data_IF_929148531490
#
_entry.id   IF_929148531490
#
_cell.length_a   1.000
_cell.length_b   1.000
_cell.length_c   1.000
_cell.angle_alpha   90.00
_cell.angle_beta   90.00
_cell.angle_gamma   90.00
#
_symmetry.space_group_name_H-M   'P 1'
#
loop_
_entity.id
_entity.type
_entity.pdbx_description
1 polymer ?
#
# COMPACT_ATOMS: atom_id res chain seq x y z
N UNK A 1 14.90 5.47 16.31
CA UNK A 1 14.09 6.15 16.46
C UNK A 1 13.05 5.94 15.89
N UNK A 2 11.52 5.70 16.38
CA UNK A 2 10.10 5.63 15.63
C UNK A 2 9.92 6.74 14.37
N UNK A 3 9.16 6.02 13.23
CA UNK A 3 9.35 7.35 12.23
C UNK A 3 8.19 7.90 13.11
N UNK A 4 8.28 9.72 13.06
CA UNK A 4 7.32 10.56 13.56
C UNK A 4 6.28 10.70 12.26
N UNK A 5 4.83 10.12 12.53
CA UNK A 5 3.89 10.16 11.50
C UNK A 5 3.36 12.06 11.34
N UNK A 6 3.90 12.25 10.41
CA UNK A 6 3.44 13.74 10.27
C UNK A 6 2.63 14.33 8.87
N UNK A 7 1.55 13.30 8.36
CA UNK A 7 0.78 13.29 7.47
C UNK A 7 -0.46 14.69 7.94
N UNK A 8 -0.46 14.97 9.07
CA UNK A 8 -1.46 16.13 9.67
C UNK A 8 -1.04 17.40 9.31
N UNK A 9 0.28 17.32 8.93
CA UNK A 9 1.10 18.87 8.29
C UNK A 9 0.80 19.67 7.35
N UNK A 10 0.55 20.38 6.94
CA UNK A 10 -0.29 21.31 5.70
C UNK A 10 0.55 20.27 4.63
N UNK A 11 1.38 20.27 4.59
CA UNK A 11 2.24 20.09 3.17
C UNK A 11 2.35 19.00 2.59
N UNK A 12 1.62 17.63 3.76
CA UNK A 12 1.61 16.22 3.16
C UNK A 12 -0.06 15.81 3.69
N UNK A 13 -0.85 16.89 3.86
CA UNK A 13 -1.92 16.51 4.02
C UNK A 13 -3.01 16.11 2.28
N UNK A 14 -2.61 17.06 1.23
CA UNK A 14 -2.73 17.12 0.18
C UNK A 14 -2.28 15.30 -0.39
N UNK A 15 -0.89 14.66 -0.42
CA UNK A 15 -0.54 13.82 -0.36
C UNK A 15 -1.20 12.29 0.03
N UNK A 16 -1.24 12.77 1.26
CA UNK A 16 -2.28 11.53 2.29
C UNK A 16 -3.94 11.37 1.78
N UNK A 17 -4.32 12.28 1.40
CA UNK A 17 -5.74 12.15 0.20
C UNK A 17 -5.30 11.23 -0.87
N UNK A 18 -4.43 11.86 -1.47
CA UNK A 18 -4.52 11.55 -3.13
C UNK A 18 -4.37 9.75 -2.94
N UNK A 19 -3.21 9.50 -1.55
CA UNK A 19 -2.71 8.25 -1.46
C UNK A 19 -4.46 7.26 -1.02
N UNK A 20 -5.66 7.90 -0.13
CA UNK A 20 -6.38 7.52 0.35
C UNK A 20 -7.43 7.37 -0.82
N UNK A 21 -7.34 8.50 -1.54
CA UNK A 21 -8.12 8.23 -3.12
C UNK A 21 -7.83 7.09 -4.09
N UNK A 22 -6.38 6.79 -3.94
CA UNK A 22 -5.99 5.49 -5.15
C UNK A 22 -6.51 3.92 -4.34
N UNK A 23 -5.96 4.36 -3.18
CA UNK A 23 -6.93 3.30 -2.37
C UNK A 23 -7.97 2.83 -2.70
N UNK A 24 -9.05 3.53 -2.67
CA UNK A 24 -10.39 3.40 -2.61
C UNK A 24 -10.91 3.11 -3.92
N UNK A 25 -9.94 4.01 -5.09
CA UNK A 25 -10.77 3.55 -6.03
C UNK A 25 -10.07 2.09 -6.87
N UNK A 26 -8.74 1.93 -5.74
CA UNK A 26 -7.91 0.15 -5.99
C UNK A 26 -9.43 -0.91 -5.27
N UNK A 27 -9.55 -0.44 -4.13
CA UNK A 27 -10.47 -1.02 -3.17
C UNK A 27 -12.01 -1.55 -4.47
N UNK A 28 -12.63 -0.49 -4.72
CA UNK A 28 -13.74 -0.66 -5.81
C UNK A 28 -13.28 -1.62 -7.04
N UNK A 29 -12.17 -1.80 -7.79
CA UNK A 29 -11.85 -2.63 -8.86
C UNK A 29 -11.81 -4.28 -7.61
N UNK A 30 -11.78 -4.19 -6.54
CA UNK A 30 -12.21 -5.53 -6.00
C UNK A 30 -13.42 -5.56 -5.39
N UNK A 31 -14.16 -4.89 -5.70
CA UNK A 31 -15.68 -4.53 -5.38
C UNK A 31 -16.22 -5.48 -6.69
N UNK A 32 -15.96 -5.04 -7.63
CA UNK A 32 -16.18 -4.91 -9.01
C UNK A 32 -15.97 -6.79 -9.47
N UNK A 33 -14.53 -7.25 -8.77
CA UNK A 33 -14.05 -8.58 -9.05
C UNK A 33 -14.97 -9.78 -8.75
N UNK A 34 -15.53 -9.08 -7.30
CA UNK A 34 -16.02 -9.81 -5.82
C UNK A 34 -17.44 -10.49 -6.32
N UNK A 35 -17.74 -9.53 -6.87
CA UNK A 35 -19.51 -9.00 -7.55
C UNK A 35 -19.34 -10.65 -8.97
N UNK A 36 -19.11 -9.75 -9.80
CA UNK A 36 -19.04 -10.14 -11.41
C UNK A 36 -18.45 -11.58 -11.55
N UNK A 37 -16.94 -11.85 -11.02
CA UNK A 37 -15.95 -12.84 -11.13
C UNK A 37 -16.30 -13.47 -10.32
N UNK A 38 -16.25 -13.43 -9.12
CA UNK A 38 -16.41 -14.42 -7.76
C UNK A 38 -17.58 -14.62 -7.35
N UNK A 39 -18.39 -14.49 -7.97
CA UNK A 39 -20.25 -14.60 -7.70
C UNK A 39 -20.33 -14.49 -6.19
N UNK A 40 -19.82 -13.30 -5.45
CA UNK A 40 -19.94 -13.05 -4.09
C UNK A 40 -21.51 -11.96 -3.88
N UNK A 41 -22.00 -12.66 -3.46
CA UNK A 41 -24.04 -11.95 -3.97
C UNK A 41 -23.81 -11.18 -2.11
N UNK A 42 -23.21 -10.92 -1.54
CA UNK A 42 -23.58 -10.39 -0.34
C UNK A 42 -23.19 -9.37 -0.28
N UNK A 43 -24.24 -7.80 -0.79
CA UNK A 43 -23.97 -6.37 -0.09
C UNK A 43 -23.20 -6.24 0.77
N UNK A 44 -23.58 -6.12 1.86
CA UNK A 44 -22.91 -6.57 3.18
C UNK A 44 -21.44 -6.62 3.20
N UNK A 45 -21.35 -7.81 3.28
CA UNK A 45 -19.53 -8.32 2.81
C UNK A 45 -18.52 -7.57 1.87
N UNK A 46 -19.16 -7.21 0.27
CA UNK A 46 -18.86 -6.51 -0.38
C UNK A 46 -18.58 -5.08 -0.37
N UNK A 47 -19.51 -4.56 0.41
CA UNK A 47 -19.01 -2.99 1.18
C UNK A 47 -18.39 -3.10 2.54
N UNK A 48 -19.04 -3.73 3.51
CA UNK A 48 -18.34 -3.16 4.86
C UNK A 48 -16.87 -3.87 4.75
N UNK A 49 -16.36 -4.61 4.47
CA UNK A 49 -15.02 -5.72 4.23
C UNK A 49 -14.20 -4.99 3.19
N UNK A 50 -14.41 -4.10 2.38
CA UNK A 50 -13.55 -3.55 1.72
C UNK A 50 -13.57 -1.96 1.98
N UNK A 51 -14.15 -1.72 2.41
CA UNK A 51 -14.23 -0.20 3.48
C UNK A 51 -13.02 -0.45 4.65
N UNK A 52 -13.22 -1.66 5.22
CA UNK A 52 -12.11 -1.81 6.52
C UNK A 52 -10.43 -2.11 5.86
N UNK A 53 -10.60 -2.47 5.09
CA UNK A 53 -9.61 -3.45 3.61
C UNK A 53 -8.83 -1.83 3.00
N UNK A 54 -9.78 -0.82 3.12
CA UNK A 54 -9.17 0.77 2.16
C UNK A 54 -8.22 1.20 3.33
N UNK A 55 -8.81 1.15 4.46
CA UNK A 55 -8.06 2.05 5.63
C UNK A 55 -6.86 1.21 6.09
N UNK A 56 -6.89 -0.10 5.93
CA UNK A 56 -5.49 -0.92 6.56
C UNK A 56 -4.41 -0.91 5.08
N UNK A 57 -5.05 -0.85 3.99
CA UNK A 57 -4.28 -0.36 2.46
C UNK A 57 -3.50 0.87 2.95
N UNK A 58 -4.28 2.04 3.10
CA UNK A 58 -4.16 3.26 3.18
C UNK A 58 -2.94 3.46 4.15
N UNK A 59 -3.05 2.97 5.88
CA UNK A 59 -2.06 3.06 6.06
C UNK A 59 -0.78 1.98 5.97
N UNK A 60 -1.10 1.23 5.28
CA UNK A 60 0.55 0.07 4.85
C UNK A 60 0.94 1.06 3.68
N UNK A 61 0.62 1.97 3.01
CA UNK A 61 1.05 2.85 1.68
C UNK A 61 2.04 4.17 2.50
N UNK A 62 1.41 4.87 3.70
CA UNK A 62 1.57 5.82 4.62
C UNK A 62 2.92 5.39 5.22
N UNK A 63 3.04 3.90 5.43
CA UNK A 63 3.64 3.71 6.28
C UNK A 63 5.02 3.77 5.55
N UNK A 64 5.20 2.99 3.77
CA UNK A 64 6.00 2.83 3.32
C UNK A 64 6.22 4.56 2.64
N UNK A 65 5.46 5.19 2.77
CA UNK A 65 5.66 6.82 2.09
C UNK A 65 6.56 6.90 2.81
N UNK A 66 6.10 7.19 4.13
CA UNK A 66 7.13 8.12 5.22
C UNK A 66 8.23 7.64 5.26
N UNK A 67 8.43 6.25 5.13
CA UNK A 67 9.87 5.74 5.39
C UNK A 67 11.01 6.22 4.63
N UNK A 68 10.13 6.54 3.10
CA UNK A 68 10.87 7.07 1.87
C UNK A 68 11.28 8.05 1.90
N UNK A 69 10.06 9.41 2.31
CA UNK A 69 10.34 10.64 2.34
C UNK A 69 11.45 10.59 3.55
N UNK A 70 11.74 10.19 4.36
CA UNK A 70 12.41 10.78 5.93
C UNK A 70 14.36 10.26 4.98
N UNK A 71 13.74 9.00 4.49
CA UNK A 71 15.36 8.79 3.65
C UNK A 71 15.66 9.60 2.33
N UNK A 72 14.99 9.87 1.71
CA UNK A 72 15.11 11.39 0.81
C UNK A 72 15.52 12.57 1.40
N UNK A 73 15.15 13.15 2.46
CA UNK A 73 15.46 14.22 3.50
C UNK A 73 17.02 14.24 3.68
N UNK A 74 16.81 13.12 4.00
CA UNK A 74 18.83 12.52 5.41
C UNK A 74 19.90 12.68 3.44
N UNK A 75 18.92 11.93 2.74
CA UNK A 75 20.27 11.91 1.08
C UNK A 75 20.31 13.57 0.93
N UNK A 76 19.11 14.17 0.62
CA UNK A 76 19.45 15.62 0.03
C UNK A 76 20.39 16.30 0.87
N UNK A 77 20.40 16.28 2.51
CA UNK A 77 21.87 16.98 3.45
C UNK A 77 22.59 16.31 2.87
N UNK A 78 22.90 15.03 2.42
CA UNK A 78 24.57 14.76 2.04
C UNK A 78 24.90 14.80 0.50
N UNK A 79 23.64 15.22 -0.03
CA UNK A 79 23.55 15.01 -1.78
C UNK A 79 23.96 16.67 -1.96
N UNK A 80 23.96 17.57 -0.84
CA UNK A 80 24.16 19.07 -1.39
C UNK A 80 25.35 19.35 -1.07
N UNK A 81 26.00 18.19 -0.32
CA UNK A 81 27.74 17.92 -0.92
C UNK A 81 28.44 17.00 -1.78
N UNK A 82 27.30 16.93 -2.70
CA UNK A 82 27.74 15.89 -3.70
C UNK A 82 27.20 16.26 -4.74
N UNK A 83 27.09 17.05 -5.97
CA UNK A 83 26.60 17.62 -6.97
C UNK A 83 27.15 16.36 -7.74
N UNK A 84 26.34 15.73 -7.82
CA UNK A 84 26.00 14.27 -9.21
C UNK A 84 25.10 14.39 -10.63
N UNK A 85 25.23 14.77 -11.51
CA UNK A 85 23.94 15.34 -12.61
C UNK A 85 23.31 13.49 -13.04
N UNK A 86 23.18 13.39 -12.18
CA UNK A 86 21.83 11.89 -13.09
C UNK A 86 21.12 12.17 -13.87
N UNK A 87 21.17 11.91 -15.17
CA UNK A 87 20.52 11.94 -16.09
C UNK A 87 19.65 11.25 -16.54
N UNK A 88 18.16 10.92 -15.64
CA UNK A 88 17.27 10.02 -15.12
C UNK A 88 16.48 9.80 -16.07
N UNK A 89 16.24 8.57 -16.95
CA UNK A 89 15.01 8.50 -18.13
C UNK A 89 13.35 8.81 -17.37
N UNK A 90 12.85 9.06 -18.45
CA UNK A 90 11.36 9.62 -18.47
C UNK A 90 10.52 8.89 -17.03
N UNK A 91 10.83 7.17 -17.81
CA UNK A 91 10.30 6.33 -16.91
C UNK A 91 10.26 6.01 -15.89
N UNK A 92 11.68 6.53 -15.48
CA UNK A 92 12.21 6.19 -13.47
C UNK A 92 11.91 7.63 -13.14
N UNK A 93 11.75 8.74 -13.56
CA UNK A 93 10.94 10.12 -13.26
C UNK A 93 9.87 9.31 -12.93
N UNK A 94 8.71 8.94 -13.39
CA UNK A 94 7.69 8.74 -13.07
C UNK A 94 7.56 7.48 -12.16
N UNK A 95 8.22 6.44 -12.28
CA UNK A 95 8.65 5.85 -10.67
C UNK A 95 9.39 6.00 -9.99
N UNK A 96 10.15 7.20 -9.60
CA UNK A 96 10.63 7.40 -8.40
C UNK A 96 9.37 9.06 -8.22
N UNK A 97 8.28 9.11 -8.66
CA UNK A 97 7.12 10.00 -8.03
C UNK A 97 7.03 9.42 -6.76
N UNK A 98 7.28 10.52 -5.59
CA UNK A 98 6.89 9.49 -4.36
C UNK A 98 6.18 9.27 -4.10
N UNK A 99 4.74 9.66 -4.32
CA UNK A 99 3.17 8.69 -4.52
C UNK A 99 3.06 7.33 -5.15
N UNK A 100 3.97 7.57 -6.00
CA UNK A 100 3.52 6.25 -6.81
C UNK A 100 4.20 5.02 -6.37
N UNK A 101 5.45 4.94 -5.72
CA UNK A 101 6.43 4.46 -5.21
C UNK A 101 5.65 3.23 -3.96
N UNK A 102 4.81 3.62 -3.17
CA UNK A 102 4.35 3.40 -2.47
C UNK A 102 3.43 2.23 -2.44
N UNK A 103 2.43 3.03 -3.51
CA UNK A 103 1.56 1.97 -4.20
C UNK A 103 1.87 0.72 -5.25
N UNK A 104 3.12 0.94 -5.77
CA UNK A 104 3.27 -0.18 -6.49
C UNK A 104 3.79 -1.17 -5.61
N UNK A 105 4.47 -1.10 -4.32
CA UNK A 105 5.27 -1.97 -3.54
C UNK A 105 3.16 -2.62 -3.09
N UNK A 106 2.66 -2.10 -2.47
CA UNK A 106 1.52 -2.56 -1.44
C UNK A 106 0.56 -3.34 -2.48
N UNK A 107 0.28 -2.26 -3.56
CA UNK A 107 -0.95 -3.01 -4.49
C UNK A 107 -0.87 -4.51 -4.80
N UNK A 108 0.57 -4.95 -5.10
CA UNK A 108 0.85 -6.17 -6.04
C UNK A 108 1.32 -6.88 -4.46
N UNK A 109 1.50 -6.66 -3.14
CA UNK A 109 1.86 -7.50 -2.17
C UNK A 109 0.80 -8.03 -1.78
N UNK A 110 -0.62 -7.12 -1.70
CA UNK A 110 -1.98 -7.23 -1.68
C UNK A 110 -2.79 -8.03 -2.30
N UNK A 111 -2.76 -7.92 -3.67
CA UNK A 111 -3.31 -8.76 -4.88
C UNK A 111 -2.70 -10.08 -4.75
N UNK A 112 -1.40 -10.27 -4.66
CA UNK A 112 -0.81 -11.90 -4.63
C UNK A 112 -1.47 -12.34 -3.60
N UNK A 113 -1.42 -11.84 -2.03
CA UNK A 113 -1.92 -12.71 -0.58
C UNK A 113 -2.98 -12.77 -1.27
N UNK A 114 -4.13 -12.12 -1.75
CA UNK A 114 -5.55 -12.34 -1.82
C UNK A 114 -5.41 -13.24 -2.62
N UNK A 115 -5.13 -13.17 -4.06
CA UNK A 115 -5.67 -14.81 -4.52
C UNK A 115 -4.88 -15.91 -4.50
N UNK A 116 -3.45 -16.02 -3.67
CA UNK A 116 -3.51 -17.05 -3.44
C UNK A 116 -4.08 -17.97 -1.76
N UNK A 117 -4.46 -16.97 -1.05
CA UNK A 117 -5.13 -16.91 0.12
C UNK A 117 -6.83 -17.49 -0.27
N UNK A 118 -7.36 -16.66 -1.07
CA UNK A 118 -8.87 -17.32 -1.66
C UNK A 118 -9.19 -18.34 -2.67
N UNK A 119 -7.84 -18.47 -3.36
CA UNK A 119 -8.00 -20.00 -4.04
C UNK A 119 -7.74 -21.14 -3.49
N UNK A 120 -6.67 -20.86 -2.16
CA UNK A 120 -6.56 -21.77 -0.75
C UNK A 120 -7.80 -21.93 -0.12
N UNK A 121 -8.92 -21.13 0.27
CA UNK A 121 -9.97 -20.83 1.01
C UNK A 121 -11.19 -21.68 0.32
N UNK A 122 -11.21 -21.43 -1.44
CA UNK A 122 -11.95 -21.96 -2.00
C UNK A 122 -12.04 -23.71 -1.98
N UNK A 123 -11.47 -24.01 -1.96
CA UNK A 123 -10.87 -25.73 -1.51
C UNK A 123 -12.07 -26.13 -0.37
N UNK A 124 -11.99 -25.16 0.79
CA UNK A 124 -13.21 -25.77 1.94
C UNK A 124 -14.14 -24.94 2.60
N UNK A 125 -14.39 -24.00 1.96
CA UNK A 125 -15.36 -22.63 2.20
C UNK A 125 -15.79 -22.22 0.35
N UNK A 126 -17.20 -21.97 1.47
CA UNK A 126 -18.36 -20.82 -0.08
C UNK A 126 -17.15 -19.16 -0.01
N UNK A 127 -17.81 -19.52 -1.71
CA UNK A 127 -16.94 -17.83 -1.87
C UNK A 127 -17.18 -16.94 -0.95
N UNK A 128 -18.18 -16.51 -0.12
CA UNK A 128 -18.42 -15.54 0.19
C UNK A 128 -17.46 -15.48 1.71
N UNK A 129 -17.40 -16.68 2.08
CA UNK A 129 -16.73 -16.96 3.20
C UNK A 129 -15.31 -16.71 3.13
N UNK A 130 -14.60 -17.32 2.05
CA UNK A 130 -13.64 -17.66 1.57
C UNK A 130 -13.02 -16.16 0.76
N UNK A 131 -13.73 -15.39 0.92
CA UNK A 131 -13.78 -14.40 -0.28
C UNK A 131 -13.44 -13.12 0.90
N UNK A 132 -14.00 -13.28 2.35
CA UNK A 132 -14.17 -12.57 3.53
C UNK A 132 -12.52 -12.74 4.23
N UNK A 133 -12.75 -14.20 4.21
CA UNK A 133 -10.87 -14.54 5.12
C UNK A 133 -9.83 -14.20 3.88
N UNK A 134 -9.94 -14.42 2.53
CA UNK A 134 -8.59 -13.83 1.80
C UNK A 134 -8.30 -12.06 1.53
N UNK A 135 -9.21 -11.60 1.73
CA UNK A 135 -9.16 -9.83 1.96
C UNK A 135 -8.96 -9.71 3.37
N UNK A 136 -9.47 -9.70 4.09
CA UNK A 136 -8.95 -9.71 5.47
C UNK A 136 -7.51 -9.83 5.58
N UNK A 137 -7.21 -11.59 5.22
CA UNK A 137 -5.91 -11.62 5.75
C UNK A 137 -4.90 -11.08 4.90
N UNK A 138 -5.23 -10.73 3.51
CA UNK A 138 -4.17 -10.09 2.42
C UNK A 138 -4.01 -8.41 3.32
N UNK A 139 -5.13 -8.26 3.84
CA UNK A 139 -4.95 -6.35 4.12
C UNK A 139 -3.58 -6.83 5.46
N UNK A 140 -4.33 -7.36 6.29
CA UNK A 140 -3.35 -7.48 7.56
C UNK A 140 -2.13 -8.38 7.48
N UNK A 141 -1.49 -9.08 6.56
CA UNK A 141 -0.14 -9.28 6.06
C UNK A 141 0.38 -8.66 4.88
N UNK A 142 -0.17 -7.62 4.06
CA UNK A 142 0.39 -6.37 3.36
C UNK A 142 0.32 -5.24 4.58
N UNK A 143 -0.15 -4.73 5.50
CA UNK A 143 0.42 -4.47 6.78
C UNK A 143 1.40 -4.96 7.61
N UNK A 144 1.81 -5.96 7.43
CA UNK A 144 2.75 -5.96 8.52
C UNK A 144 3.94 -6.23 7.47
N UNK A 145 3.85 -6.93 6.19
CA UNK A 145 4.99 -6.39 5.49
C UNK A 145 5.66 -4.90 5.15
N UNK A 146 4.27 -4.23 5.00
CA UNK A 146 4.41 -2.62 5.11
C UNK A 146 5.29 -2.16 6.25
N UNK A 147 5.30 -2.68 7.38
CA UNK A 147 6.00 -2.30 8.69
C UNK A 147 7.39 -3.38 8.24
N UNK A 148 7.63 -4.17 7.82
CA UNK A 148 8.96 -5.04 7.71
C UNK A 148 9.81 -4.19 6.70
N UNK A 149 9.33 -3.94 5.87
CA UNK A 149 10.07 -2.92 4.44
C UNK A 149 10.20 -1.31 5.80
N UNK A 150 9.36 -0.72 6.19
CA UNK A 150 9.78 0.20 7.10
C UNK A 150 11.18 -0.19 8.04
N UNK A 151 11.09 -1.11 9.08
CA UNK A 151 11.87 -1.08 9.86
C UNK A 151 13.67 -1.82 9.01
N UNK A 152 13.66 -2.61 7.77
CA UNK A 152 14.51 -2.81 6.89
C UNK A 152 14.91 -1.98 6.42
N UNK A 153 14.22 -1.04 5.51
CA UNK A 153 14.64 0.45 4.50
C UNK A 153 14.93 1.34 5.84
N UNK A 154 14.50 1.75 6.94
CA UNK A 154 15.08 2.69 8.29
C UNK A 154 16.35 2.30 8.68
N UNK A 155 16.18 0.70 8.76
CA UNK A 155 17.44 0.32 9.35
C UNK A 155 18.69 0.58 8.45
N UNK A 156 18.68 -0.28 7.18
CA UNK A 156 19.85 0.15 5.94
C UNK A 156 20.09 1.50 5.83
N UNK A 157 19.13 2.18 5.44
CA UNK A 157 19.51 3.32 5.05
C UNK A 157 19.59 4.48 5.95
N UNK A 158 19.24 4.48 7.31
CA UNK A 158 19.63 5.36 8.18
C UNK A 158 21.12 5.16 8.96
N UNK A 159 21.89 4.35 8.66
CA UNK A 159 23.49 4.17 9.25
C UNK A 159 24.21 3.94 8.26
#
# INVERSE_FOLDING_TARGET
MPIRFRWTSKDYIPIALMLFGACGIFQVLFIFLAQYILGVGNYLVVILIPTGTTIALFFGVIIIFESFVQVEKKSKIKSQFQKSRIKLSKFRKILYFPIIRPIIIVFPIFTAIFFSSYAISLIFLDNVIAFLIAENLAALISLLIANLIEKKYAKINRY
#
